data_IF_431608670152
#
_entry.id   IF_431608670152
#
_cell.length_a   1.000
_cell.length_b   1.000
_cell.length_c   1.000
_cell.angle_alpha   90.00
_cell.angle_beta   90.00
_cell.angle_gamma   90.00
#
_symmetry.space_group_name_H-M   'P 1'
#
loop_
_entity.id
_entity.type
_entity.pdbx_description
1 polymer ?
#
# COMPACT_ATOMS: atom_id res chain seq x y z
N UNK A 1 -23.55 -55.34 -42.69
CA UNK A 1 -24.56 -55.42 -43.70
C UNK A 1 -24.82 -54.09 -43.82
N UNK A 2 -24.93 -53.49 -44.38
CA UNK A 2 -23.63 -53.09 -45.56
C UNK A 2 -24.01 -52.14 -46.77
N UNK A 3 -23.01 -51.99 -48.23
CA UNK A 3 -23.25 -51.23 -49.07
C UNK A 3 -23.65 -49.80 -49.34
N UNK A 4 -22.75 -48.73 -49.52
CA UNK A 4 -22.10 -47.93 -51.19
C UNK A 4 -23.35 -46.67 -51.54
N UNK A 5 -22.55 -45.92 -51.81
CA UNK A 5 -21.83 -45.58 -53.18
C UNK A 5 -22.65 -44.50 -53.89
N UNK A 6 -21.80 -43.41 -53.86
CA UNK A 6 -21.50 -42.62 -54.94
C UNK A 6 -22.62 -42.10 -55.90
N UNK A 7 -22.55 -40.79 -57.10
CA UNK A 7 -21.46 -40.17 -57.81
C UNK A 7 -21.74 -38.87 -58.23
N UNK A 8 -20.86 -38.07 -58.43
CA UNK A 8 -21.37 -37.12 -59.72
C UNK A 8 -21.89 -36.09 -60.25
N UNK A 9 -21.45 -34.64 -60.71
CA UNK A 9 -20.66 -34.28 -61.13
C UNK A 9 -20.81 -32.80 -60.86
N UNK A 10 -19.69 -32.28 -60.65
CA UNK A 10 -19.02 -31.10 -61.94
C UNK A 10 -19.25 -29.88 -62.53
N UNK A 11 -18.36 -28.67 -62.34
CA UNK A 11 -18.26 -27.84 -63.16
C UNK A 11 -19.58 -26.31 -62.70
N UNK A 12 -19.36 -25.11 -62.89
CA UNK A 12 -17.82 -24.17 -63.32
C UNK A 12 -17.51 -22.95 -62.88
N UNK A 13 -16.01 -22.51 -62.72
CA UNK A 13 -15.51 -21.81 -62.38
C UNK A 13 -16.22 -20.02 -62.71
N UNK A 14 -16.01 -19.22 -61.77
CA UNK A 14 -15.81 -17.27 -62.04
C UNK A 14 -15.28 -17.18 -60.82
N UNK A 15 -13.76 -17.24 -60.73
CA UNK A 15 -13.20 -15.59 -61.48
C UNK A 15 -12.88 -14.72 -60.44
N UNK A 16 -12.20 -14.77 -58.82
CA UNK A 16 -12.20 -13.40 -58.55
C UNK A 16 -10.91 -13.27 -57.66
N UNK A 17 -9.65 -12.48 -58.18
CA UNK A 17 -8.65 -12.40 -57.48
C UNK A 17 -9.01 -10.97 -55.91
N UNK A 18 -8.83 -12.13 -54.96
CA UNK A 18 -8.92 -10.78 -53.61
C UNK A 18 -7.67 -10.95 -53.11
N UNK A 19 -7.06 -9.69 -53.60
CA UNK A 19 -6.20 -8.87 -52.69
C UNK A 19 -5.24 -9.22 -51.86
N UNK A 20 -4.43 -9.78 -50.84
CA UNK A 20 -4.35 -10.08 -49.89
C UNK A 20 -3.33 -9.01 -48.95
N UNK A 21 -4.69 -8.42 -47.92
CA UNK A 21 -4.50 -7.56 -47.08
C UNK A 21 -3.47 -8.26 -46.46
N UNK A 22 -1.86 -7.42 -46.29
CA UNK A 22 -0.92 -7.07 -45.55
C UNK A 22 -2.05 -6.22 -43.99
N UNK A 23 -1.96 -7.52 -43.19
CA UNK A 23 -2.23 -6.44 -41.84
C UNK A 23 -0.81 -6.27 -41.60
N UNK A 24 -0.61 -4.90 -41.54
CA UNK A 24 0.19 -3.94 -40.65
C UNK A 24 0.23 -4.62 -39.22
N UNK A 25 0.83 -5.97 -38.37
CA UNK A 25 0.59 -5.86 -37.15
C UNK A 25 1.47 -4.30 -36.69
N UNK A 26 0.86 -3.18 -36.27
CA UNK A 26 1.16 -2.30 -34.80
C UNK A 26 1.59 -2.70 -33.78
N UNK A 27 2.87 -3.32 -33.94
CA UNK A 27 3.50 -2.91 -32.27
C UNK A 27 3.05 -2.22 -31.45
N UNK A 28 2.37 -2.48 -30.53
CA UNK A 28 2.43 -1.27 -29.45
C UNK A 28 3.33 -0.76 -28.94
N UNK A 29 3.93 0.36 -28.76
CA UNK A 29 4.74 0.83 -28.52
C UNK A 29 5.10 0.67 -27.12
N UNK A 30 6.17 -0.38 -26.69
CA UNK A 30 6.80 -0.49 -25.60
C UNK A 30 6.08 0.44 -24.36
N UNK A 31 5.33 0.19 -23.83
CA UNK A 31 5.45 1.47 -22.28
C UNK A 31 6.43 1.26 -21.96
N UNK A 32 7.36 2.77 -21.74
CA UNK A 32 8.41 3.20 -21.11
C UNK A 32 8.63 3.01 -20.07
N UNK A 33 9.47 1.68 -19.58
CA UNK A 33 9.46 1.68 -18.63
C UNK A 33 10.41 3.34 -17.71
N UNK A 34 9.23 3.11 -16.61
CA UNK A 34 9.09 4.55 -15.73
C UNK A 34 10.76 4.62 -15.43
N UNK A 35 11.14 5.89 -15.51
CA UNK A 35 12.95 5.92 -14.70
C UNK A 35 12.90 5.68 -13.29
N UNK A 36 13.94 4.45 -13.32
CA UNK A 36 14.02 3.96 -12.02
C UNK A 36 13.21 3.78 -10.92
N UNK A 37 13.35 2.36 -11.08
CA UNK A 37 12.55 1.64 -9.66
C UNK A 37 13.01 1.64 -8.41
N UNK A 38 12.17 1.07 -7.57
CA UNK A 38 13.16 1.64 -6.40
C UNK A 38 14.52 1.52 -5.45
N UNK A 39 15.13 2.23 -5.12
CA UNK A 39 16.16 2.41 -4.56
C UNK A 39 16.51 1.58 -3.07
N UNK A 40 17.92 1.12 -2.96
CA UNK A 40 18.23 0.99 -1.40
C UNK A 40 17.82 -0.32 -0.76
N UNK A 41 18.14 -0.85 0.40
CA UNK A 41 18.08 -2.09 0.85
C UNK A 41 17.00 -2.61 0.84
N UNK A 42 16.37 -1.66 0.67
CA UNK A 42 14.74 -2.26 0.76
C UNK A 42 13.64 -2.19 -0.48
N UNK A 43 14.95 -1.83 -1.93
CA UNK A 43 14.23 -1.92 -2.93
C UNK A 43 13.50 -3.05 -3.41
N UNK A 44 13.55 -4.48 -3.90
CA UNK A 44 12.84 -5.37 -3.66
C UNK A 44 11.46 -5.34 -2.85
N UNK A 45 11.57 -5.32 -1.62
CA UNK A 45 10.44 -4.86 -1.03
C UNK A 45 9.47 -3.71 -1.37
N UNK A 46 9.95 -2.50 -1.71
CA UNK A 46 9.38 -1.72 -2.35
C UNK A 46 8.51 -2.02 -3.41
N UNK A 47 8.97 -2.51 -4.67
CA UNK A 47 8.88 -2.88 -5.97
C UNK A 47 8.05 -4.02 -6.03
N UNK A 48 8.09 -5.12 -4.75
CA UNK A 48 6.98 -5.82 -5.04
C UNK A 48 5.49 -4.75 -4.12
N UNK A 49 5.83 -4.07 -3.37
CA UNK A 49 4.66 -3.30 -2.70
C UNK A 49 3.66 -2.49 -3.39
N UNK A 50 4.66 -2.07 -4.45
CA UNK A 50 4.64 -0.66 -5.62
C UNK A 50 3.65 -1.68 -6.81
N UNK A 51 3.89 -2.66 -7.20
CA UNK A 51 3.14 -4.17 -8.11
C UNK A 51 1.78 -3.76 -7.38
N UNK A 52 1.73 -4.92 -6.17
CA UNK A 52 0.46 -5.01 -5.53
C UNK A 52 -0.81 -3.78 -5.42
N UNK A 53 -0.20 -2.48 -5.10
CA UNK A 53 -0.41 -1.26 -4.42
C UNK A 53 -0.23 -0.17 -5.21
N UNK A 54 -0.71 0.14 -6.22
CA UNK A 54 0.32 1.04 -7.32
C UNK A 54 -0.35 2.19 -6.86
N UNK A 55 0.55 3.60 -7.53
CA UNK A 55 0.09 4.40 -6.74
C UNK A 55 1.03 5.28 -5.76
N UNK A 56 1.46 4.26 -5.24
CA UNK A 56 2.72 4.93 -4.65
C UNK A 56 4.04 5.90 -4.42
N UNK A 57 5.03 6.14 -3.95
CA UNK A 57 5.92 6.63 -4.32
C UNK A 57 6.96 6.19 -3.41
N UNK A 58 7.91 5.95 -3.47
CA UNK A 58 8.87 5.94 -2.25
C UNK A 58 10.18 6.94 -2.28
N UNK A 59 9.70 7.63 -0.79
CA UNK A 59 10.33 9.09 0.02
C UNK A 59 11.15 9.12 0.72
N UNK A 60 11.61 7.60 0.72
CA UNK A 60 13.13 7.56 1.28
C UNK A 60 13.42 5.88 0.84
N UNK A 61 14.96 5.22 1.99
CA UNK A 61 14.75 4.47 1.17
C UNK A 61 13.91 2.93 2.76
N UNK A 62 13.59 3.95 3.53
CA UNK A 62 12.57 3.19 4.28
C UNK A 62 11.16 3.26 4.43
N UNK A 63 10.90 4.09 3.03
CA UNK A 63 9.27 4.79 3.55
C UNK A 63 8.47 4.84 1.53
N UNK A 64 7.34 4.61 2.03
CA UNK A 64 6.73 5.00 0.84
C UNK A 64 5.21 5.28 1.25
N UNK A 65 4.89 6.20 0.40
CA UNK A 65 3.60 7.24 0.29
C UNK A 65 2.60 6.86 -0.33
N UNK A 66 1.38 6.75 -0.06
CA UNK A 66 0.41 7.13 -0.78
C UNK A 66 -0.50 8.64 -0.96
N UNK A 67 -1.68 9.08 -1.50
CA UNK A 67 -2.94 9.77 -1.11
C UNK A 67 -1.98 11.15 -0.92
N UNK A 68 -0.91 11.64 -1.42
CA UNK A 68 -0.41 13.30 -0.83
C UNK A 68 0.35 12.87 0.42
N UNK A 69 0.57 11.47 0.80
CA UNK A 69 1.38 11.16 2.15
C UNK A 69 0.47 11.71 3.20
N UNK A 70 -0.73 11.23 3.04
CA UNK A 70 -2.11 10.79 3.97
C UNK A 70 -1.39 9.19 4.66
N UNK A 71 -1.41 8.32 3.76
CA UNK A 71 -0.91 7.05 4.05
C UNK A 71 0.81 6.70 4.42
N UNK A 72 1.44 6.71 4.93
CA UNK A 72 2.90 6.46 4.84
C UNK A 72 3.24 4.83 5.66
N UNK A 73 3.86 4.67 4.80
CA UNK A 73 4.91 2.92 5.40
C UNK A 73 5.88 3.25 5.79
N UNK A 74 6.32 3.26 6.64
CA UNK A 74 7.81 2.92 7.02
C UNK A 74 8.15 1.71 7.49
N UNK A 75 9.04 0.85 7.19
CA UNK A 75 9.65 -0.33 7.54
C UNK A 75 11.36 -0.25 7.59
N UNK A 76 11.51 -1.05 9.22
CA UNK A 76 12.51 -1.48 9.60
C UNK A 76 13.69 -1.70 8.27
N UNK A 77 15.09 -1.07 8.55
CA UNK A 77 16.23 -1.52 7.95
C UNK A 77 16.64 -3.08 7.94
N UNK A 78 17.45 -3.46 7.03
CA UNK A 78 17.38 -5.06 7.31
C UNK A 78 18.52 -5.37 8.81
N UNK A 79 17.67 -6.05 9.56
CA UNK A 79 17.94 -6.70 10.80
C UNK A 79 17.53 -5.80 12.24
N UNK A 80 17.15 -4.39 11.88
CA UNK A 80 16.03 -3.72 13.10
C UNK A 80 14.63 -4.43 13.05
N UNK A 81 14.68 -4.54 14.77
CA UNK A 81 13.35 -5.04 14.93
C UNK A 81 12.21 -3.89 15.05
N UNK A 82 12.52 -2.19 14.67
CA UNK A 82 11.13 -1.41 15.17
C UNK A 82 12.30 0.17 13.58
N UNK A 83 10.74 0.42 13.05
CA UNK A 83 10.96 1.13 12.04
C UNK A 83 11.27 2.17 12.77
N UNK A 84 12.35 3.13 11.47
CA UNK A 84 12.65 4.23 12.08
C UNK A 84 11.75 5.27 12.46
N UNK A 85 12.32 6.33 13.36
CA UNK A 85 11.45 7.54 13.40
C UNK A 85 11.45 8.74 11.96
N UNK A 86 10.17 8.98 11.62
CA UNK A 86 9.75 9.83 10.71
C UNK A 86 10.20 8.77 9.44
N UNK A 87 10.21 9.32 8.46
CA UNK A 87 10.61 8.12 7.23
C UNK A 87 11.94 7.79 6.89
N UNK A 88 13.05 7.32 7.80
CA UNK A 88 14.28 6.92 7.82
C UNK A 88 15.14 7.56 7.34
N UNK A 89 15.51 6.82 6.70
CA UNK A 89 17.44 7.10 6.06
C UNK A 89 16.86 7.79 4.46
N UNK A 90 17.83 8.90 4.04
CA UNK A 90 17.62 9.13 2.88
C UNK A 90 16.85 9.89 1.71
N UNK A 91 16.23 10.69 3.03
CA UNK A 91 14.36 11.39 2.07
C UNK A 91 14.84 11.87 1.24
N UNK A 92 14.11 11.54 0.33
CA UNK A 92 13.99 11.61 -0.91
C UNK A 92 13.38 13.03 -1.19
N UNK A 93 14.12 14.71 -1.31
CA UNK A 93 13.20 15.88 -1.10
C UNK A 93 12.63 16.44 -2.12
N UNK A 94 12.84 15.81 -3.60
CA UNK A 94 11.47 16.38 -4.79
C UNK A 94 10.08 15.32 -4.14
N UNK A 95 10.32 13.70 -4.27
CA UNK A 95 9.28 13.18 -3.65
C UNK A 95 8.61 13.97 -2.57
N UNK A 96 8.98 13.86 -0.85
CA UNK A 96 8.76 14.39 0.62
C UNK A 96 7.76 15.58 0.33
N UNK A 97 8.63 16.45 -0.72
CA UNK A 97 8.04 17.75 -1.09
C UNK A 97 6.54 17.97 -2.10
N UNK A 98 6.35 16.54 -2.90
CA UNK A 98 5.34 16.81 -3.95
C UNK A 98 4.37 15.92 -2.52
N UNK A 99 4.51 14.98 -2.05
CA UNK A 99 3.82 14.54 -1.10
C UNK A 99 3.45 15.23 0.06
N UNK A 100 3.87 16.51 0.92
CA UNK A 100 3.80 17.23 1.90
C UNK A 100 4.32 16.47 3.21
N UNK A 101 5.22 15.66 3.03
CA UNK A 101 6.05 15.05 4.32
C UNK A 101 7.34 15.38 4.95
N UNK A 102 7.04 16.94 4.80
CA UNK A 102 8.74 17.74 4.89
C UNK A 102 8.97 16.97 6.59
N UNK A 103 7.60 17.14 7.64
CA UNK A 103 7.89 17.27 8.76
C UNK A 103 8.00 15.81 9.29
N UNK A 104 7.80 14.65 8.52
CA UNK A 104 8.34 13.63 8.10
C UNK A 104 9.89 13.21 8.06
N UNK A 105 10.16 14.04 7.28
CA UNK A 105 11.54 14.06 6.73
C UNK A 105 12.75 14.21 7.44
N UNK A 106 12.35 15.38 8.41
CA UNK A 106 13.26 15.91 9.39
C UNK A 106 12.11 16.13 10.54
N UNK A 107 12.32 14.78 11.78
CA UNK A 107 11.76 15.01 12.71
C UNK A 107 11.78 15.81 14.03
N UNK A 108 13.28 16.31 13.88
CA UNK A 108 14.05 17.33 15.09
C UNK A 108 12.97 17.64 15.44
N UNK A 109 11.98 18.62 14.88
CA UNK A 109 10.86 19.48 15.97
C UNK A 109 9.51 18.78 16.05
N UNK A 110 9.30 17.27 15.14
CA UNK A 110 8.09 16.77 15.73
C UNK A 110 8.15 15.51 17.10
N UNK A 111 6.83 16.15 17.93
CA UNK A 111 6.50 14.98 18.77
C UNK A 111 6.12 13.58 18.10
N UNK A 112 6.37 12.67 18.66
CA UNK A 112 5.92 11.78 18.28
C UNK A 112 5.71 10.55 19.10
N UNK A 113 4.66 9.40 19.67
CA UNK A 113 4.72 8.27 20.37
C UNK A 113 5.01 6.90 19.64
N UNK A 114 6.41 6.79 19.99
CA UNK A 114 6.67 5.30 18.95
C UNK A 114 6.97 5.52 17.62
N UNK A 115 7.31 6.50 17.43
CA UNK A 115 7.23 6.77 15.84
C UNK A 115 6.12 7.75 15.66
N UNK A 116 4.66 7.53 16.02
CA UNK A 116 3.79 8.00 15.32
C UNK A 116 3.63 9.38 15.32
N UNK A 117 3.67 10.13 14.39
CA UNK A 117 3.86 11.45 14.90
C UNK A 117 2.58 12.23 15.58
N UNK A 118 2.80 13.14 16.44
CA UNK A 118 2.19 13.93 17.43
C UNK A 118 2.26 15.14 17.42
N UNK A 119 1.22 15.87 17.70
CA UNK A 119 1.35 17.48 18.38
C UNK A 119 0.19 18.27 18.06
N UNK A 120 -0.11 19.67 18.63
CA UNK A 120 -1.35 20.62 18.06
C UNK A 120 -1.20 20.76 16.84
N UNK A 121 -0.60 20.52 15.62
CA UNK A 121 -0.42 20.82 14.20
C UNK A 121 -0.85 19.64 13.19
N UNK A 122 -0.51 18.60 13.93
CA UNK A 122 -0.51 17.05 13.72
C UNK A 122 -2.06 16.60 14.03
N UNK A 123 -3.17 16.91 14.04
CA UNK A 123 -4.42 15.99 14.33
C UNK A 123 -4.44 15.16 13.34
N UNK A 124 -5.54 14.12 14.07
CA UNK A 124 -5.94 13.07 12.71
C UNK A 124 -4.34 11.93 12.48
N UNK A 125 -3.62 11.71 13.33
CA UNK A 125 -2.76 10.87 13.04
C UNK A 125 -3.17 9.44 13.82
N UNK A 126 -2.65 8.45 13.58
CA UNK A 126 -2.88 7.19 13.83
C UNK A 126 -1.75 6.28 13.47
N UNK A 127 -1.53 5.14 14.24
CA UNK A 127 -0.12 4.10 13.35
C UNK A 127 -0.39 2.57 14.03
N UNK A 128 -0.52 1.81 12.87
CA UNK A 128 -0.55 0.08 12.93
C UNK A 128 0.96 -0.36 12.93
N UNK A 129 1.05 -1.26 14.11
CA UNK A 129 2.92 -1.54 13.84
C UNK A 129 2.63 -3.55 13.86
N UNK A 130 3.19 -4.01 13.05
CA UNK A 130 3.45 -5.40 12.28
C UNK A 130 3.54 -6.16 13.62
N UNK A 131 4.76 -5.88 14.48
CA UNK A 131 5.31 -6.57 15.64
C UNK A 131 4.31 -5.61 17.28
N UNK A 132 4.51 -6.67 18.10
CA UNK A 132 3.96 -6.00 19.41
C UNK A 132 5.19 -5.19 19.85
N UNK A 133 4.87 -4.03 21.22
CA UNK A 133 5.64 -3.40 21.31
C UNK A 133 6.42 -2.12 20.10
N UNK A 134 5.10 -2.10 19.24
CA UNK A 134 5.88 -0.97 17.99
C UNK A 134 6.63 -1.13 17.23
N UNK A 135 6.94 -2.98 17.18
CA UNK A 135 7.90 -3.11 16.11
C UNK A 135 7.30 -3.35 14.56
N UNK A 136 8.31 -3.78 13.85
CA UNK A 136 7.85 -4.29 12.75
C UNK A 136 7.82 -2.82 11.82
N UNK A 137 6.61 -3.15 10.55
CA UNK A 137 5.92 -2.45 9.85
C UNK A 137 5.46 -0.94 10.43
N UNK A 138 5.61 0.00 9.83
CA UNK A 138 4.44 1.01 10.87
C UNK A 138 3.70 1.80 9.40
N UNK A 139 2.23 1.50 9.29
CA UNK A 139 1.85 1.87 8.86
C UNK A 139 0.81 3.38 9.58
N UNK A 140 1.45 4.45 8.87
CA UNK A 140 0.50 5.74 9.35
C UNK A 140 -0.44 6.37 8.65
N UNK A 141 -1.31 6.65 9.42
CA UNK A 141 -2.22 7.24 8.47
C UNK A 141 -2.67 8.63 9.11
N UNK A 142 -3.13 9.39 7.94
CA UNK A 142 -3.79 10.87 8.86
C UNK A 142 -4.64 11.16 7.69
N UNK A 143 -5.66 12.01 8.48
CA UNK A 143 -6.94 12.53 7.96
C UNK A 143 -7.90 11.47 7.60
N UNK A 144 -7.60 10.16 7.54
CA UNK A 144 -8.59 9.24 7.15
C UNK A 144 -9.13 8.55 8.33
N UNK A 145 -10.37 8.42 7.77
CA UNK A 145 -11.21 7.83 8.96
C UNK A 145 -12.12 6.21 9.02
N UNK A 146 -11.78 5.79 7.58
CA UNK A 146 -12.02 3.94 7.24
C UNK A 146 -11.65 3.66 6.02
N UNK A 147 -10.91 2.53 6.15
CA UNK A 147 -10.40 2.31 5.26
C UNK A 147 -9.84 0.70 5.18
N UNK A 148 -9.34 -0.68 4.13
CA UNK A 148 -9.30 -1.72 3.97
C UNK A 148 -7.63 -1.95 4.47
N UNK A 149 -7.47 -2.65 5.59
CA UNK A 149 -5.95 -3.33 5.49
C UNK A 149 -5.37 -3.96 4.34
N UNK A 150 -5.94 -4.50 3.64
CA UNK A 150 -5.50 -4.80 2.38
C UNK A 150 -5.24 -4.07 1.58
N UNK A 151 -5.67 -2.72 1.38
CA UNK A 151 -5.50 -2.00 0.25
C UNK A 151 -3.67 -0.96 0.48
N UNK A 152 -3.56 -1.45 1.33
CA UNK A 152 -2.58 -0.63 2.06
C UNK A 152 -0.98 -2.06 2.74
N UNK A 153 -1.55 -3.47 2.34
CA UNK A 153 -0.65 -4.38 2.51
C UNK A 153 -0.56 -5.18 3.32
N UNK A 154 -1.40 -4.59 4.36
CA UNK A 154 -1.15 -5.17 6.01
C UNK A 154 -2.19 -5.80 6.76
N UNK A 155 -3.30 -6.26 5.92
CA UNK A 155 -4.42 -6.84 6.43
C UNK A 155 -3.48 -8.59 7.29
N UNK A 156 -3.63 -8.64 7.90
CA UNK A 156 -4.07 -9.33 9.13
C UNK A 156 -2.60 -9.15 9.94
N UNK A 157 -2.11 -8.64 9.85
CA UNK A 157 -0.29 -8.16 10.34
C UNK A 157 0.03 -7.31 11.89
N UNK A 158 -1.26 -6.74 12.04
CA UNK A 158 -1.41 -5.49 13.09
C UNK A 158 -0.88 -6.42 14.59
N UNK A 159 0.14 -6.01 15.43
CA UNK A 159 -0.12 -6.62 16.69
C UNK A 159 -0.07 -5.59 17.96
N UNK A 160 0.49 -4.23 16.90
CA UNK A 160 -0.19 -2.33 17.64
C UNK A 160 -0.38 -2.01 17.31
N UNK A 161 -0.59 -0.84 17.96
CA UNK A 161 -0.90 0.50 17.69
C UNK A 161 -0.84 2.11 18.62
N UNK A 162 -1.15 2.78 17.79
CA UNK A 162 -0.75 4.43 18.56
C UNK A 162 -1.67 5.47 17.78
N UNK A 163 -2.70 5.70 18.43
CA UNK A 163 -3.78 7.13 18.14
C UNK A 163 -3.16 8.00 18.91
N UNK A 164 -2.45 8.84 18.23
CA UNK A 164 -2.41 10.52 18.70
C UNK A 164 -3.16 11.40 18.29
N UNK A 165 -4.49 11.04 17.44
CA UNK A 165 -5.47 11.97 17.35
C UNK A 165 -6.23 12.27 18.07
N UNK A 166 -6.49 13.46 18.59
CA UNK A 166 -7.08 14.20 19.74
C UNK A 166 -9.18 14.02 19.64
N UNK A 167 -9.54 13.75 18.97
CA UNK A 167 -10.99 13.82 18.73
C UNK A 167 -11.81 12.39 18.13
N UNK A 168 -11.07 11.66 17.79
CA UNK A 168 -11.34 10.58 16.88
C UNK A 168 -10.33 8.83 17.82
N UNK A 169 -12.08 8.19 18.24
CA UNK A 169 -11.53 7.14 18.30
C UNK A 169 -11.87 5.75 17.17
N UNK A 170 -10.24 5.53 16.60
CA UNK A 170 -10.37 4.55 15.73
C UNK A 170 -10.57 3.13 15.77
N UNK A 171 -11.91 2.36 15.52
CA UNK A 171 -12.29 1.01 16.28
C UNK A 171 -11.99 -0.19 14.57
N UNK A 172 -11.34 -1.20 15.29
CA UNK A 172 -10.56 -2.44 14.22
C UNK A 172 -11.36 -3.58 13.91
N UNK A 173 -11.46 -3.93 12.87
CA UNK A 173 -12.27 -5.11 12.69
C UNK A 173 -11.36 -6.29 11.79
N UNK A 174 -12.17 -7.47 12.14
CA UNK A 174 -12.03 -8.63 11.15
C UNK A 174 -13.12 -8.67 10.44
N UNK A 175 -12.87 -8.49 9.14
CA UNK A 175 -14.35 -8.48 8.30
C UNK A 175 -15.47 -7.37 9.15
N UNK A 176 -16.56 -8.15 9.59
CA UNK A 176 -17.79 -6.99 10.42
C UNK A 176 -17.35 -7.45 12.44
N UNK A 177 -16.60 -7.79 12.03
CA UNK A 177 -16.25 -8.65 13.87
C UNK A 177 -15.45 -7.29 14.11
N UNK A 178 -15.86 -6.41 15.50
CA UNK A 178 -15.31 -5.64 15.99
C UNK A 178 -14.31 -6.45 17.09
N UNK A 179 -12.56 -6.30 16.87
CA UNK A 179 -11.49 -6.62 17.57
C UNK A 179 -11.39 -5.49 18.57
N UNK A 180 -10.77 -4.53 18.96
CA UNK A 180 -10.75 -3.72 19.19
C UNK A 180 -11.16 -1.90 19.31
N UNK A 181 -10.64 -1.11 20.03
CA UNK A 181 -10.79 0.62 20.08
C UNK A 181 -9.29 1.47 20.16
N UNK A 182 -9.02 1.95 19.53
CA UNK A 182 -7.62 3.01 20.00
C UNK A 182 -8.72 4.46 20.43
N UNK A 183 -8.75 4.60 21.76
CA UNK A 183 -9.09 5.77 21.99
C UNK A 183 -8.11 7.32 21.85
N UNK A 184 -8.99 8.24 21.38
CA UNK A 184 -8.04 9.17 21.46
C UNK A 184 -6.63 9.25 22.35
N UNK A 185 -5.79 9.97 22.15
CA UNK A 185 -4.14 10.27 22.88
C UNK A 185 -3.88 9.17 23.78
N UNK A 186 -3.87 7.78 22.73
CA UNK A 186 -3.88 6.80 23.35
C UNK A 186 -3.00 5.69 22.70
N UNK A 187 -2.66 3.98 23.41
CA UNK A 187 -1.99 3.53 22.55
C UNK A 187 -1.97 1.80 23.11
N UNK A 188 -1.45 0.90 22.21
CA UNK A 188 -1.52 -0.62 22.96
C UNK A 188 -0.11 -1.37 22.31
N UNK A 189 0.57 -1.49 23.20
CA UNK A 189 1.53 -2.35 23.06
C UNK A 189 1.36 -3.63 22.09
N UNK A 190 0.39 -4.24 22.61
CA UNK A 190 -0.50 -5.55 21.83
C UNK A 190 -1.69 -5.61 21.92
N UNK A 191 -2.49 -6.10 20.84
CA UNK A 191 -3.65 -5.60 20.44
C UNK A 191 -4.57 -7.15 21.07
N UNK A 192 -3.57 -8.05 22.12
CA UNK A 192 -4.08 -9.57 22.87
C UNK A 192 -3.95 -10.52 21.82
N UNK A 193 -3.94 -11.83 22.65
CA UNK A 193 -3.77 -12.92 21.56
C UNK A 193 -4.78 -13.69 20.62
N UNK A 194 -5.91 -12.81 21.22
CA UNK A 194 -7.32 -13.74 20.21
C UNK A 194 -7.60 -12.67 19.03
N UNK A 195 -7.16 -11.20 19.33
CA UNK A 195 -6.83 -10.32 18.48
C UNK A 195 -5.86 -10.30 17.26
N UNK A 196 -4.39 -10.81 17.62
CA UNK A 196 -3.66 -10.63 17.14
C UNK A 196 -3.53 -10.95 15.55
N UNK A 197 -3.11 -10.09 14.39
CA UNK A 197 -3.11 -10.76 13.40
C UNK A 197 -4.46 -10.50 12.53
N UNK A 198 -5.64 -10.07 13.28
CA UNK A 198 -7.12 -10.33 12.46
C UNK A 198 -7.39 -8.52 11.76
N UNK A 199 -6.82 -7.47 12.13
CA UNK A 199 -7.15 -6.51 11.20
C UNK A 199 -7.28 -6.61 10.16
N UNK A 200 -8.59 -6.81 9.56
CA UNK A 200 -8.72 -6.21 7.76
C UNK A 200 -9.39 -4.79 7.25
N UNK A 201 -9.68 -4.34 7.97
CA UNK A 201 -10.59 -2.95 8.05
C UNK A 201 -10.61 -2.18 9.31
N UNK A 202 -10.54 -0.56 9.38
CA UNK A 202 -10.66 0.10 10.30
C UNK A 202 -12.08 1.03 9.97
N UNK A 203 -12.52 1.66 11.08
CA UNK A 203 -13.45 3.18 10.88
C UNK A 203 -12.77 3.94 11.86
N UNK A 204 -13.58 5.33 11.83
CA UNK A 204 -13.42 6.49 12.95
C UNK A 204 -14.94 6.19 13.27
N UNK A 205 -14.69 7.08 14.91
CA UNK A 205 -15.92 7.56 15.60
C UNK A 205 -15.51 8.79 16.47
N UNK A 206 -16.22 9.82 16.66
CA UNK A 206 -15.88 11.25 16.90
C UNK A 206 -16.01 12.42 15.93
N UNK A 207 -16.89 13.33 16.23
CA UNK A 207 -16.77 14.76 15.45
C UNK A 207 -16.02 15.81 16.67
#
# INVERSE_FOLDING_TARGET
>A
MGVTSSTRRMLARCGAVVTAAFLAASVPPAAGAAPGGPTGPLAPRMEQLLAEHPGGVQVSDNALAWDRGRVVLVMPSPGEAVAPRGLGRNPRGRQVRSMGLADLADPSGTRDVHGCPSGATKKDNYCFYGDRDFGGDRWQFAETCADQAGDWGFSRKTSSWVNTDTDKTIVAYDGNTRLWDEPENSVSKYVGATNNDRLTRWDCRGQ
#
